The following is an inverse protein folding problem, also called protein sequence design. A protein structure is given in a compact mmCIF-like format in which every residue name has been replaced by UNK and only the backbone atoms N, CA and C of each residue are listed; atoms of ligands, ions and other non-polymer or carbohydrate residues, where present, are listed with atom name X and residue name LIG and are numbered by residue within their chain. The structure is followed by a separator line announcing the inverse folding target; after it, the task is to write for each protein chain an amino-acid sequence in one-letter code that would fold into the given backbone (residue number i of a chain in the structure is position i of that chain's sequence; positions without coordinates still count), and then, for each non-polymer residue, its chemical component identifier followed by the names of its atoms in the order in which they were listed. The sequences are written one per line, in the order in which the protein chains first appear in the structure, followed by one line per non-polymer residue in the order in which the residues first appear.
data_IF_100997502879
#
_entry.id   IF_100997502879
#
_cell.length_a   1.000
_cell.length_b   1.000
_cell.length_c   1.000
_cell.angle_alpha   90.00
_cell.angle_beta   90.00
_cell.angle_gamma   90.00
#
_symmetry.space_group_name_H-M   'P 1'
#
loop_
_entity.id
_entity.type
_entity.pdbx_description
1 polymer ?
#
# COMPACT_ATOMS: atom_id res chain seq x y z
N UNK A 1 -18.12 -1.56 -6.63
CA UNK A 1 -17.33 -1.10 -5.11
C UNK A 1 -16.12 -0.81 -5.57
N UNK A 2 -15.34 0.40 -5.31
CA UNK A 2 -14.27 0.81 -5.28
C UNK A 2 -13.37 -0.04 -3.96
N UNK A 3 -12.12 -0.51 -4.29
CA UNK A 3 -11.32 -1.59 -3.34
C UNK A 3 -10.80 0.02 -2.39
N UNK A 4 -10.69 -0.60 -1.05
CA UNK A 4 -10.36 0.56 0.15
C UNK A 4 -8.33 0.13 0.42
N UNK A 5 -8.13 0.83 1.01
CA UNK A 5 -6.79 0.97 1.20
C UNK A 5 -6.18 -0.82 2.34
N UNK A 6 -7.35 -0.69 3.43
CA UNK A 6 -6.95 -2.03 3.90
C UNK A 6 -7.39 -3.53 3.24
N UNK A 7 -8.25 -3.43 2.40
CA UNK A 7 -8.59 -4.68 1.21
C UNK A 7 -7.55 -4.88 0.40
N UNK A 8 -6.82 -3.59 0.13
CA UNK A 8 -5.91 -4.01 -0.78
C UNK A 8 -4.41 -4.16 -0.29
N UNK A 9 -4.14 -3.76 0.74
CA UNK A 9 -3.32 -4.78 1.78
C UNK A 9 -3.42 -6.06 1.70
N UNK A 10 -4.54 -6.28 2.42
CA UNK A 10 -4.84 -7.87 2.96
C UNK A 10 -4.70 -8.45 2.01
N UNK A 11 -5.64 -7.97 0.76
CA UNK A 11 -5.81 -9.11 -0.66
C UNK A 11 -3.79 -9.41 -1.14
N UNK A 12 -3.14 -8.14 -0.76
CA UNK A 12 -1.65 -8.05 -2.04
C UNK A 12 -0.88 -9.39 -0.38
N UNK A 13 -0.88 -9.08 0.63
CA UNK A 13 -0.55 -10.37 1.58
C UNK A 13 -0.50 -11.76 1.77
N UNK A 14 -2.15 -11.85 1.38
CA UNK A 14 -2.51 -13.29 1.17
C UNK A 14 -2.17 -13.59 -0.17
N UNK A 15 -1.92 -12.92 -1.09
CA UNK A 15 -0.68 -13.21 -2.31
C UNK A 15 0.48 -13.40 -1.96
N UNK A 16 1.45 -13.64 -0.68
CA UNK A 16 2.35 -13.38 -0.54
C UNK A 16 3.03 -12.60 -0.67
N UNK A 17 2.72 -11.29 -0.74
CA UNK A 17 3.20 -9.93 -0.82
C UNK A 17 3.60 -9.08 0.49
N UNK A 18 4.62 -8.75 0.14
CA UNK A 18 4.77 -7.92 1.35
C UNK A 18 4.72 -6.18 1.17
N UNK A 19 4.23 -5.63 2.21
CA UNK A 19 3.19 -4.43 1.98
C UNK A 19 3.59 -3.39 3.42
N UNK A 20 4.73 -2.78 3.35
CA UNK A 20 5.45 -1.69 4.16
C UNK A 20 4.62 0.09 3.48
N UNK A 21 4.03 0.39 4.89
CA UNK A 21 3.52 1.87 4.91
C UNK A 21 4.92 2.81 5.75
N UNK A 22 5.20 4.15 4.86
CA UNK A 22 5.94 5.09 5.36
C UNK A 22 4.79 6.19 5.83
N UNK A 23 5.40 7.46 6.33
CA UNK A 23 4.95 8.75 6.25
C UNK A 23 6.03 9.19 5.22
N UNK A 24 5.55 10.44 4.80
CA UNK A 24 7.09 11.47 4.51
C UNK A 24 8.11 11.92 5.50
N UNK A 25 9.25 12.25 4.77
CA UNK A 25 10.78 12.12 5.48
C UNK A 25 10.58 13.29 6.29
N UNK A 26 9.59 14.41 5.58
CA UNK A 26 9.66 16.05 5.90
C UNK A 26 8.26 16.71 6.76
N UNK A 27 7.23 15.63 7.26
CA UNK A 27 6.17 16.26 8.07
C UNK A 27 6.48 16.47 9.18
N UNK A 28 6.77 17.04 10.13
CA UNK A 28 6.80 17.12 11.29
C UNK A 28 5.78 16.63 12.02
N UNK A 29 5.80 15.60 13.22
CA UNK A 29 4.98 15.34 14.06
C UNK A 29 3.46 15.04 13.48
N UNK A 30 3.36 14.16 12.69
CA UNK A 30 1.95 13.49 12.08
C UNK A 30 1.02 12.88 13.02
N UNK A 31 0.21 14.35 13.35
CA UNK A 31 -1.31 14.54 14.07
C UNK A 31 -1.82 12.69 13.70
N UNK A 32 -1.82 12.43 14.94
CA UNK A 32 -2.17 11.02 15.45
C UNK A 32 -3.38 10.12 14.52
N UNK A 33 -4.22 11.26 13.93
CA UNK A 33 -5.86 10.86 13.10
C UNK A 33 -6.02 10.12 12.35
N UNK A 34 -4.32 10.29 11.13
CA UNK A 34 -4.50 9.18 9.71
C UNK A 34 -3.76 7.88 10.83
N UNK A 35 -4.84 6.90 10.95
CA UNK A 35 -4.76 5.28 10.80
C UNK A 35 -4.21 4.85 9.36
N UNK A 36 -3.65 5.51 8.74
CA UNK A 36 -3.08 5.16 7.24
C UNK A 36 -1.37 5.42 6.54
N UNK A 37 -1.04 4.83 6.44
CA UNK A 37 0.67 5.73 6.02
C UNK A 37 0.02 6.54 4.24
N UNK A 38 0.90 7.13 4.35
CA UNK A 38 1.19 8.13 3.62
C UNK A 38 1.59 7.89 2.12
N UNK A 39 2.51 6.88 2.15
CA UNK A 39 3.20 5.96 1.07
C UNK A 39 3.32 4.48 0.99
N UNK A 40 3.25 3.81 0.38
CA UNK A 40 3.22 2.50 0.84
C UNK A 40 4.61 1.71 -0.06
N UNK A 41 5.03 0.82 -0.34
CA UNK A 41 6.10 -0.33 -0.71
C UNK A 41 5.84 -1.73 -0.61
N UNK A 42 5.35 -2.71 -1.87
CA UNK A 42 5.04 -3.93 -2.61
C UNK A 42 6.56 -4.34 -2.27
N UNK A 43 6.47 -5.57 -2.09
CA UNK A 43 7.68 -6.36 -2.28
C UNK A 43 7.07 -8.35 -2.48
N UNK A 44 7.79 -8.58 -3.57
CA UNK A 44 7.64 -9.97 -3.41
C UNK A 44 8.56 -10.62 -4.36
N UNK A 45 10.11 -11.21 -3.68
CA UNK A 45 11.06 -11.31 -4.41
C UNK A 45 11.90 -10.47 -4.82
N UNK A 46 11.96 -10.62 -6.31
CA UNK A 46 12.40 -9.67 -7.09
C UNK A 46 11.83 -8.16 -7.93
N UNK A 47 10.03 -8.62 -7.20
CA UNK A 47 9.65 -7.51 -7.56
C UNK A 47 9.30 -6.35 -6.35
N UNK A 48 9.37 -4.87 -6.75
CA UNK A 48 9.50 -4.14 -5.74
C UNK A 48 8.64 -2.83 -6.68
N UNK A 49 7.23 -2.39 -6.43
CA UNK A 49 6.80 -0.95 -6.47
C UNK A 49 7.68 0.32 -6.40
N UNK A 50 8.59 0.26 -5.74
CA UNK A 50 9.13 1.67 -4.86
C UNK A 50 8.03 2.08 -4.07
N UNK A 51 7.79 3.29 -3.48
CA UNK A 51 7.18 3.83 -2.52
C UNK A 51 6.37 4.44 -3.95
N UNK A 52 5.15 3.92 -3.31
CA UNK A 52 3.78 4.41 -4.01
C UNK A 52 2.55 4.82 -3.16
N UNK A 53 1.77 5.95 -3.95
CA UNK A 53 0.91 6.59 -3.04
C UNK A 53 -0.64 5.35 -3.00
N UNK A 54 -1.09 5.76 -1.53
CA UNK A 54 -2.37 4.97 -1.50
C UNK A 54 -3.60 4.70 -2.38
N UNK A 55 -3.74 5.65 -3.57
CA UNK A 55 -4.61 5.39 -4.72
C UNK A 55 -3.61 4.32 -5.45
N UNK A 56 -2.49 4.73 -5.88
CA UNK A 56 -1.18 3.63 -6.65
C UNK A 56 -1.55 1.48 -6.03
N UNK A 57 -1.55 1.58 -4.42
CA UNK A 57 -1.15 0.51 -4.23
C UNK A 57 -3.06 -0.38 -4.02
N UNK A 58 -4.06 0.96 -3.80
CA UNK A 58 -5.57 -0.20 -5.06
C UNK A 58 -5.09 -0.59 -6.16
N UNK A 59 -4.82 0.49 -7.19
CA UNK A 59 -4.80 0.28 -8.54
C UNK A 59 -3.79 -0.92 -8.71
N UNK A 60 -2.73 -1.76 -7.67
CA UNK A 60 -1.99 -2.79 -8.07
C UNK A 60 -2.37 -4.16 -7.38
N UNK A 61 -3.77 -3.63 -6.50
CA UNK A 61 -4.17 -5.03 -5.85
C UNK A 61 -5.40 -5.23 -6.92
N UNK A 62 -6.06 -4.36 -7.51
CA UNK A 62 -7.26 -4.47 -8.29
C UNK A 62 -6.82 -4.95 -9.76
N UNK A 63 -5.37 -4.38 -10.36
CA UNK A 63 -4.80 -5.33 -11.37
C UNK A 63 -4.48 -6.56 -11.24
N UNK A 64 -4.10 -6.70 -10.21
CA UNK A 64 -3.64 -8.30 -9.76
C UNK A 64 -4.78 -9.04 -9.50
N UNK A 65 -6.08 -8.64 -8.96
CA UNK A 65 -7.40 -9.25 -9.08
C UNK A 65 -8.47 -9.76 -9.90
N UNK A 66 -7.69 -8.91 -10.90
CA UNK A 66 -8.42 -9.09 -12.48
C UNK A 66 -7.60 -10.34 -13.08
N UNK A 67 -6.54 -10.41 -12.66
CA UNK A 67 -5.33 -11.96 -13.36
C UNK A 67 -5.58 -13.05 -12.29
#
# INVERSE_FOLDING_TARGET
MKMTISEAIDYLEAKGFRVKGYGFPETESLDSDQSYAEQYRVLQGDYDTGMILPQQLINVAEKMKAH
#
